data_IF_639937018018
#
_entry.id   IF_639937018018
#
_cell.length_a   1.000
_cell.length_b   1.000
_cell.length_c   1.000
_cell.angle_alpha   90.00
_cell.angle_beta   90.00
_cell.angle_gamma   90.00
#
_symmetry.space_group_name_H-M   'P 1'
#
loop_
_entity.id
_entity.type
_entity.pdbx_description
1 polymer ?
#
# COMPACT_ATOMS: atom_id res chain seq x y z
N UNK A 1 40.56 25.28 9.90
CA UNK A 1 39.44 24.77 8.94
C UNK A 1 38.69 23.56 9.72
N UNK A 2 38.84 23.38 10.83
CA UNK A 2 37.81 22.13 11.11
C UNK A 2 36.07 22.27 11.62
N UNK A 3 36.52 24.00 12.24
CA UNK A 3 35.00 23.87 13.28
C UNK A 3 33.92 24.36 12.11
N UNK A 4 34.88 25.23 11.19
CA UNK A 4 33.10 25.51 10.17
C UNK A 4 32.72 23.82 9.22
N UNK A 5 33.82 23.27 9.57
CA UNK A 5 33.29 21.73 8.98
C UNK A 5 32.40 21.22 9.78
N UNK A 6 32.61 21.28 11.33
CA UNK A 6 32.21 20.74 12.37
C UNK A 6 30.56 21.01 11.92
N UNK A 7 30.49 22.54 12.24
CA UNK A 7 28.77 23.32 11.92
C UNK A 7 28.25 22.72 11.07
N UNK A 8 28.85 22.91 9.47
CA UNK A 8 27.86 22.34 8.55
C UNK A 8 27.70 20.79 8.87
N UNK A 9 28.41 20.05 9.37
CA UNK A 9 27.82 18.76 9.78
C UNK A 9 26.35 18.15 10.78
N UNK A 10 26.97 19.27 11.25
CA UNK A 10 25.73 19.24 12.55
C UNK A 10 24.47 19.95 12.03
N UNK A 11 24.82 20.88 11.33
CA UNK A 11 23.64 21.14 10.81
C UNK A 11 23.15 20.46 9.74
N UNK A 12 23.77 19.60 8.87
CA UNK A 12 23.14 18.87 7.62
C UNK A 12 22.54 17.54 8.59
N UNK A 13 23.14 16.38 9.54
CA UNK A 13 22.36 15.96 10.41
C UNK A 13 21.02 16.41 11.21
N UNK A 14 20.74 17.46 11.45
CA UNK A 14 19.61 18.13 11.98
C UNK A 14 18.70 18.52 11.05
N UNK A 15 19.29 18.70 9.46
CA UNK A 15 18.05 18.80 8.99
C UNK A 15 17.43 17.47 8.14
N UNK A 16 18.39 16.28 8.16
CA UNK A 16 17.88 15.37 7.96
C UNK A 16 17.19 14.36 8.77
N UNK A 17 17.50 14.47 9.89
CA UNK A 17 16.48 14.35 11.35
C UNK A 17 15.20 15.12 10.71
N UNK A 18 14.95 15.81 10.87
CA UNK A 18 13.66 16.81 10.71
C UNK A 18 12.68 16.38 9.34
N UNK A 19 13.33 16.16 8.50
CA UNK A 19 12.83 15.29 7.27
C UNK A 19 12.54 14.38 7.65
N UNK A 20 13.21 13.21 8.18
CA UNK A 20 12.17 11.83 8.72
C UNK A 20 11.26 12.43 9.43
N UNK A 21 11.39 12.98 10.28
CA UNK A 21 10.51 13.04 11.22
C UNK A 21 9.08 14.03 10.64
N UNK A 22 9.22 14.42 9.68
CA UNK A 22 8.40 14.83 8.80
C UNK A 22 7.79 13.93 7.70
N UNK A 23 8.46 13.12 7.35
CA UNK A 23 8.61 12.15 6.29
C UNK A 23 6.95 11.46 7.38
N UNK A 24 7.57 11.22 8.49
CA UNK A 24 6.99 10.13 9.37
C UNK A 24 5.28 10.19 9.41
N UNK A 25 5.58 11.87 9.97
CA UNK A 25 4.38 12.57 10.52
C UNK A 25 3.40 12.79 8.60
N UNK A 26 3.83 13.00 7.70
CA UNK A 26 3.10 12.80 6.54
C UNK A 26 2.76 11.45 6.46
N UNK A 27 3.13 10.41 6.59
CA UNK A 27 3.17 8.81 6.56
C UNK A 27 1.74 8.41 7.54
N UNK A 28 1.85 8.92 8.91
CA UNK A 28 0.86 8.56 9.66
C UNK A 28 -0.40 9.72 9.55
N UNK A 29 -0.32 10.92 8.81
CA UNK A 29 -1.75 11.44 8.55
C UNK A 29 -1.95 10.94 7.01
N UNK A 30 -1.31 10.28 6.04
CA UNK A 30 -1.82 9.26 5.30
C UNK A 30 -2.70 8.18 5.71
N UNK A 31 -2.07 7.49 6.93
CA UNK A 31 -2.88 6.46 7.20
C UNK A 31 -3.96 6.64 8.41
N UNK A 32 -4.07 7.93 8.82
CA UNK A 32 -4.64 8.24 9.62
C UNK A 32 -6.35 9.05 8.78
N UNK A 33 -5.94 9.29 7.40
CA UNK A 33 -7.18 9.32 6.64
C UNK A 33 -7.31 8.10 5.82
N UNK A 34 -6.69 6.74 6.12
CA UNK A 34 -7.22 5.59 5.67
C UNK A 34 -7.99 4.77 6.97
N UNK A 35 -8.72 5.88 7.70
CA UNK A 35 -9.46 5.14 8.80
C UNK A 35 -10.72 4.72 7.98
N UNK A 36 -10.62 3.66 7.44
CA UNK A 36 -11.78 3.06 7.09
C UNK A 36 -13.16 2.85 8.22
N UNK A 37 -13.63 3.67 8.58
CA UNK A 37 -15.11 4.06 8.98
C UNK A 37 -15.99 2.88 8.34
N UNK A 38 -15.93 1.46 8.26
CA UNK A 38 -16.62 0.20 7.89
C UNK A 38 -18.41 0.80 8.75
N UNK A 39 -19.05 1.52 8.19
CA UNK A 39 -20.43 1.25 8.61
C UNK A 39 -21.02 -0.39 8.18
N UNK A 40 -21.47 -1.36 8.72
CA UNK A 40 -21.91 -2.63 8.51
C UNK A 40 -23.08 -1.72 7.78
N UNK A 41 -22.83 -1.98 6.76
CA UNK A 41 -23.90 -1.80 4.87
C UNK A 41 -24.36 -3.23 5.16
N UNK A 42 -25.41 -4.03 6.12
CA UNK A 42 -26.36 -5.05 5.26
C UNK A 42 -27.54 -5.46 4.66
N UNK A 43 -26.75 -5.28 3.46
CA UNK A 43 -27.38 -5.98 2.12
C UNK A 43 -26.67 -6.80 1.50
N UNK A 44 -26.96 -7.90 0.40
CA UNK A 44 -25.88 -8.31 -0.31
C UNK A 44 -26.06 -7.80 -1.62
N UNK A 45 -25.10 -7.63 -2.55
CA UNK A 45 -24.72 -6.96 -3.53
C UNK A 45 -24.09 -5.83 -3.14
N UNK A 46 -22.75 -5.71 -3.03
CA UNK A 46 -21.67 -4.60 -2.73
C UNK A 46 -22.01 -4.14 -4.45
N UNK A 47 -22.54 -3.32 -4.99
CA UNK A 47 -22.32 -2.50 -5.82
C UNK A 47 -20.98 -2.07 -6.30
N UNK A 48 -20.57 -2.91 -7.60
CA UNK A 48 -18.96 -3.38 -7.79
C UNK A 48 -18.56 -1.20 -7.96
N UNK A 49 -19.56 -0.73 -8.35
CA UNK A 49 -19.02 0.80 -8.31
C UNK A 49 -18.72 1.41 -7.20
N UNK A 50 -19.68 1.48 -6.61
CA UNK A 50 -19.04 2.24 -5.11
C UNK A 50 -17.33 1.78 -4.69
N UNK A 51 -17.35 0.73 -4.62
CA UNK A 51 -15.53 0.17 -3.92
C UNK A 51 -14.86 0.96 -5.20
N UNK A 52 -14.78 0.76 -6.52
CA UNK A 52 -13.91 1.45 -7.58
C UNK A 52 -14.07 2.92 -7.51
N UNK A 53 -15.07 3.43 -6.99
CA UNK A 53 -15.25 5.05 -6.79
C UNK A 53 -14.86 5.60 -5.92
N UNK A 54 -14.68 4.49 -4.59
CA UNK A 54 -14.15 5.07 -2.99
C UNK A 54 -12.47 4.93 -3.78
N UNK A 55 -11.82 3.70 -3.94
CA UNK A 55 -10.77 3.80 -4.57
C UNK A 55 -10.25 4.75 -5.56
N UNK A 56 -10.85 5.26 -6.13
CA UNK A 56 -10.69 6.17 -7.28
C UNK A 56 -10.40 7.74 -6.66
N UNK A 57 -11.03 7.34 -5.67
CA UNK A 57 -10.90 8.81 -4.58
C UNK A 57 -9.76 9.01 -4.09
N UNK A 58 -9.21 7.67 -3.19
CA UNK A 58 -8.25 7.01 -2.33
C UNK A 58 -6.69 7.34 -3.05
N UNK A 59 -6.99 7.04 -4.20
CA UNK A 59 -5.69 7.51 -5.13
C UNK A 59 -5.72 8.85 -5.40
N UNK A 60 -6.22 9.59 -5.71
CA UNK A 60 -6.27 10.67 -6.29
C UNK A 60 -5.81 11.71 -4.92
N UNK A 61 -6.55 11.49 -4.20
CA UNK A 61 -6.12 12.21 -2.89
C UNK A 61 -4.15 11.66 -2.21
N UNK A 62 -3.93 10.51 -2.71
CA UNK A 62 -2.32 10.13 -2.99
C UNK A 62 -1.52 10.66 -3.94
N UNK A 63 -2.44 11.66 -4.80
CA UNK A 63 -1.66 12.39 -6.32
C UNK A 63 -1.59 11.53 -7.15
N UNK A 64 -1.83 9.92 -7.33
CA UNK A 64 -1.89 8.50 -8.22
C UNK A 64 -2.70 9.53 -9.17
N UNK A 65 -2.35 10.21 -10.55
CA UNK A 65 -3.39 10.38 -11.91
C UNK A 65 -3.54 9.59 -12.49
N UNK A 66 -2.41 8.25 -12.85
CA UNK A 66 -2.68 7.78 -13.81
C UNK A 66 -3.31 6.06 -13.69
N UNK A 67 -3.98 5.72 -13.17
CA UNK A 67 -4.48 4.34 -12.64
C UNK A 67 -5.72 4.03 -14.07
N UNK A 68 -6.01 3.18 -13.89
CA UNK A 68 -7.24 2.03 -14.64
C UNK A 68 -7.86 0.57 -14.10
N UNK A 69 -9.31 0.55 -13.55
CA UNK A 69 -9.65 -0.32 -13.21
C UNK A 69 -9.97 -1.44 -14.03
N UNK A 70 -9.59 -2.43 -13.90
CA UNK A 70 -9.71 -3.56 -14.86
C UNK A 70 -10.81 -5.17 -14.50
N UNK A 71 -11.81 -4.98 -15.40
CA UNK A 71 -12.60 -6.52 -15.20
C UNK A 71 -11.73 -7.50 -15.43
N UNK A 72 -11.91 -8.44 -14.38
CA UNK A 72 -11.31 -9.86 -15.62
C UNK A 72 -12.32 -10.92 -14.86
N UNK A 73 -12.48 -11.97 -15.77
CA UNK A 73 -13.03 -13.36 -15.85
C UNK A 73 -13.25 -13.50 -14.49
N UNK A 74 -14.37 -14.66 -14.16
CA UNK A 74 -14.34 -15.28 -12.55
C UNK A 74 -13.56 -16.30 -12.71
N UNK A 75 -12.87 -16.90 -13.22
CA UNK A 75 -11.74 -18.21 -13.84
C UNK A 75 -10.63 -17.34 -13.26
N UNK A 76 -10.20 -16.26 -13.51
CA UNK A 76 -9.00 -15.40 -13.48
C UNK A 76 -7.75 -16.02 -12.45
N UNK A 77 -8.37 -16.46 -10.90
CA UNK A 77 -7.14 -17.49 -10.28
C UNK A 77 -7.22 -18.49 -10.23
N UNK A 78 -7.65 -19.67 -11.27
CA UNK A 78 -7.37 -20.72 -11.77
C UNK A 78 -6.52 -20.72 -12.98
N UNK A 79 -6.42 -19.60 -13.73
CA UNK A 79 -5.53 -19.21 -15.33
C UNK A 79 -4.01 -19.33 -14.91
N UNK A 80 -3.21 -19.67 -15.89
CA UNK A 80 -1.38 -19.66 -15.52
C UNK A 80 -1.62 -17.67 -15.07
N UNK A 81 -0.03 -17.66 -14.42
CA UNK A 81 0.62 -16.51 -14.55
C UNK A 81 0.72 -15.54 -15.84
N UNK A 82 1.24 -16.13 -16.64
CA UNK A 82 1.37 -15.51 -17.81
C UNK A 82 -0.05 -15.46 -18.74
N UNK A 83 -1.05 -15.78 -18.35
CA UNK A 83 -2.61 -15.66 -18.39
C UNK A 83 -2.88 -14.05 -18.08
N UNK A 84 -2.83 -14.47 -16.87
CA UNK A 84 -3.15 -13.28 -16.03
C UNK A 84 -2.37 -12.01 -16.19
N UNK A 85 -0.79 -12.15 -16.36
CA UNK A 85 -0.27 -11.06 -16.71
C UNK A 85 -1.22 -10.44 -18.10
N UNK A 86 -1.48 -10.96 -19.63
CA UNK A 86 -2.11 -10.56 -20.20
C UNK A 86 -3.51 -10.29 -20.44
N UNK A 87 -4.75 -10.52 -19.40
CA UNK A 87 -5.49 -10.37 -19.05
C UNK A 87 -5.87 -8.87 -18.29
N UNK A 88 -4.65 -8.65 -17.48
CA UNK A 88 -4.20 -7.37 -16.47
C UNK A 88 -3.44 -6.34 -17.80
N UNK A 89 -2.94 -6.67 -18.75
CA UNK A 89 -2.03 -5.67 -19.36
C UNK A 89 -0.81 -5.35 -18.53
N UNK A 90 -0.33 -6.19 -17.88
CA UNK A 90 1.14 -5.86 -16.82
C UNK A 90 2.31 -6.28 -18.01
N UNK A 91 3.40 -5.51 -17.84
CA UNK A 91 4.15 -5.90 -18.15
C UNK A 91 5.10 -7.89 -18.21
N UNK A 92 5.33 -7.80 -16.95
CA UNK A 92 5.69 -8.99 -16.50
C UNK A 92 4.91 -9.30 -16.00
N UNK A 93 5.17 -11.42 -15.24
CA UNK A 93 4.14 -11.68 -14.18
C UNK A 93 4.89 -11.42 -12.75
N UNK A 94 6.08 -10.45 -12.69
CA UNK A 94 6.48 -10.15 -11.41
C UNK A 94 5.63 -8.47 -10.90
N UNK A 95 5.11 -7.75 -11.47
CA UNK A 95 4.07 -6.70 -11.63
C UNK A 95 2.75 -7.03 -10.88
N UNK A 96 2.81 -8.66 -11.06
CA UNK A 96 1.07 -9.01 -10.25
C UNK A 96 1.80 -9.01 -8.91
N UNK A 97 0.75 -8.21 -8.19
CA UNK A 97 0.71 -8.10 -6.74
C UNK A 97 -0.44 -8.73 -6.13
N UNK A 98 -1.10 -9.48 -4.94
CA UNK A 98 -1.51 -9.50 -4.23
C UNK A 98 -2.10 -9.07 -3.01
N UNK A 99 -2.71 -8.56 -2.58
CA UNK A 99 -3.13 -7.91 -1.21
C UNK A 99 -3.74 -9.30 -0.37
N UNK A 100 -3.35 -9.53 0.79
CA UNK A 100 -3.75 -11.07 1.68
C UNK A 100 -3.83 -9.78 2.88
N UNK A 101 -4.92 -10.23 3.14
CA UNK A 101 -5.92 -10.05 5.08
C UNK A 101 -5.26 -10.93 5.55
N UNK A 102 -4.50 -11.09 6.73
CA UNK A 102 -4.50 -11.75 7.35
C UNK A 102 -4.56 -11.34 9.03
N UNK A 103 -5.66 -12.58 9.84
CA UNK A 103 -6.18 -12.04 11.05
C UNK A 103 -5.31 -12.64 12.14
N UNK A 104 -4.74 -11.63 13.26
CA UNK A 104 -4.11 -12.43 14.48
C UNK A 104 -4.65 -12.80 15.33
N UNK A 105 -5.10 -14.01 15.89
CA UNK A 105 -5.54 -14.71 16.66
C UNK A 105 -4.95 -14.62 18.15
N UNK A 106 -4.60 -14.18 18.67
CA UNK A 106 -3.54 -14.03 20.11
C UNK A 106 -4.29 -14.94 21.23
N UNK A 107 -3.34 -15.55 22.23
CA UNK A 107 -1.97 -15.23 22.66
C UNK A 107 -1.44 -16.49 22.47
N UNK A 108 -0.74 -16.92 20.93
CA UNK A 108 0.55 -18.19 21.46
C UNK A 108 1.84 -16.79 21.39
N UNK A 109 3.27 -17.07 21.76
CA UNK A 109 4.61 -16.47 21.91
C UNK A 109 5.61 -17.25 21.04
N UNK A 110 5.12 -17.37 19.58
CA UNK A 110 6.42 -17.99 18.45
C UNK A 110 7.31 -17.08 18.61
N UNK A 111 8.56 -17.28 18.47
CA UNK A 111 9.85 -17.04 17.91
C UNK A 111 9.94 -16.91 16.85
N UNK A 112 10.60 -15.55 16.49
CA UNK A 112 10.44 -14.99 15.45
C UNK A 112 11.07 -15.11 14.05
N UNK A 113 10.33 -15.44 12.47
CA UNK A 113 11.22 -15.59 11.23
C UNK A 113 10.45 -16.94 10.83
N UNK A 114 9.55 -16.61 9.62
CA UNK A 114 8.67 -17.48 8.87
C UNK A 114 8.87 -16.11 7.82
N UNK A 115 10.07 -15.74 6.52
CA UNK A 115 9.92 -15.28 5.67
C UNK A 115 9.28 -16.37 4.69
N UNK A 116 8.09 -15.64 4.10
CA UNK A 116 7.73 -16.76 2.65
C UNK A 116 8.59 -15.59 1.25
N UNK A 117 9.39 -16.77 1.11
CA UNK A 117 10.05 -16.16 -0.70
C UNK A 117 9.07 -17.25 -1.52
N UNK A 118 9.01 -16.62 -2.75
CA UNK A 118 7.85 -17.02 -3.80
C UNK A 118 8.94 -18.17 -4.49
#
# INVERSE_FOLDING_TARGET
MGAAAADLEARQLRILGRISDLELAAQQHRLGALSISTAPSEKGEADAGATEVHLAALLAARGVRDFAFRRVPADYYDRSLEERRDLLRADSVAQLCKSIVMVWLAPFPFPRGCFVEH
#
